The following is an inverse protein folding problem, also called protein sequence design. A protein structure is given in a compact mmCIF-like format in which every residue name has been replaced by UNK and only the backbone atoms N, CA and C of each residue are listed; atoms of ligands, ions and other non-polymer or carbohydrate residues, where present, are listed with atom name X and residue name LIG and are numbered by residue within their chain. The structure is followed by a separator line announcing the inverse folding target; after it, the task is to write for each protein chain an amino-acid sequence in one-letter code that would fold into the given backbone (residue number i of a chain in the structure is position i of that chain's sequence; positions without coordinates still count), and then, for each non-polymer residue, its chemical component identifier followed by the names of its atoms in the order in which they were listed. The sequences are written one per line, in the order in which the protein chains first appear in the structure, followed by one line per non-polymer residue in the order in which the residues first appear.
data_IF_837642056019
#
_entry.id   IF_837642056019
#
_cell.length_a   1.000
_cell.length_b   1.000
_cell.length_c   1.000
_cell.angle_alpha   90.00
_cell.angle_beta   90.00
_cell.angle_gamma   90.00
#
_symmetry.space_group_name_H-M   'P 1'
#
loop_
_entity.id
_entity.type
_entity.pdbx_description
1 polymer ?
#
# COMPACT_ATOMS: atom_id res chain seq x y z
N UNK A 1 8.41 -23.21 -18.06
CA UNK A 1 8.74 -23.10 -16.43
C UNK A 1 9.36 -22.22 -16.07
N UNK A 2 8.32 -21.01 -15.12
CA UNK A 2 8.93 -20.14 -14.75
C UNK A 2 9.08 -20.71 -13.05
N UNK A 3 11.13 -20.64 -13.33
CA UNK A 3 11.24 -20.30 -12.06
C UNK A 3 10.32 -19.38 -11.09
N UNK A 4 10.48 -20.07 -9.42
CA UNK A 4 9.86 -19.14 -8.93
C UNK A 4 11.41 -18.31 -8.33
N UNK A 5 11.82 -17.39 -9.22
CA UNK A 5 12.45 -16.13 -8.52
C UNK A 5 12.01 -15.64 -7.82
N UNK A 6 12.43 -16.09 -6.03
CA UNK A 6 11.77 -15.12 -5.48
C UNK A 6 12.10 -13.73 -5.27
N UNK A 7 11.66 -12.61 -5.40
CA UNK A 7 12.29 -11.01 -5.63
C UNK A 7 13.17 -10.71 -5.04
N UNK A 8 14.52 -10.05 -5.60
CA UNK A 8 15.67 -9.61 -5.06
C UNK A 8 15.05 -8.44 -4.25
N UNK A 9 15.07 -8.24 -2.44
CA UNK A 9 14.44 -7.48 -1.74
C UNK A 9 16.02 -6.93 -1.87
N UNK A 10 17.41 -6.87 -1.98
CA UNK A 10 18.41 -6.14 -1.44
C UNK A 10 19.00 -6.47 0.19
N UNK A 11 18.38 -7.69 0.41
CA UNK A 11 18.50 -8.09 1.84
C UNK A 11 20.27 -7.85 2.63
N UNK A 12 20.40 -6.81 3.64
CA UNK A 12 22.07 -6.51 4.25
C UNK A 12 21.63 -6.33 5.81
N UNK A 13 22.42 -7.00 6.22
CA UNK A 13 22.94 -6.26 7.71
C UNK A 13 22.71 -5.30 7.92
N UNK A 14 22.08 -4.22 9.05
CA UNK A 14 21.59 -3.17 9.20
C UNK A 14 22.55 -3.26 11.04
N UNK A 15 24.07 -3.17 10.91
CA UNK A 15 24.69 -3.42 12.46
C UNK A 15 24.26 -2.27 13.37
N UNK A 16 24.22 -1.35 12.71
CA UNK A 16 23.18 -0.29 14.00
C UNK A 16 22.15 -0.11 14.46
N UNK A 17 21.19 -0.90 13.68
CA UNK A 17 19.87 -1.51 14.04
C UNK A 17 19.78 -2.06 15.91
N UNK A 18 19.46 -1.36 16.41
CA UNK A 18 19.34 -1.94 17.86
C UNK A 18 18.10 -3.66 18.00
N UNK A 19 17.73 -3.77 17.30
CA UNK A 19 16.63 -4.29 16.80
C UNK A 19 15.65 -4.60 18.25
N UNK A 20 14.63 -5.46 18.17
CA UNK A 20 13.39 -5.68 19.31
C UNK A 20 13.07 -4.29 19.84
N UNK A 21 12.76 -3.37 18.82
CA UNK A 21 11.79 -2.11 19.32
C UNK A 21 10.28 -3.04 19.33
N UNK A 22 10.13 -2.48 20.94
CA UNK A 22 8.68 -2.55 21.32
C UNK A 22 7.53 -1.40 20.58
N UNK A 23 6.29 -1.23 20.62
CA UNK A 23 5.89 -0.31 20.65
C UNK A 23 6.15 1.11 21.59
N UNK A 24 6.63 1.34 22.50
CA UNK A 24 7.14 2.05 23.00
C UNK A 24 8.21 2.70 22.45
N UNK A 25 8.99 2.14 22.89
CA UNK A 25 10.80 2.47 21.81
C UNK A 25 10.04 2.71 20.09
N UNK A 26 9.37 2.24 19.64
CA UNK A 26 9.05 2.94 18.63
C UNK A 26 8.57 4.38 18.62
N UNK A 27 7.79 4.53 19.13
CA UNK A 27 7.50 6.06 19.35
C UNK A 27 8.70 7.30 19.36
N UNK A 28 9.37 6.86 20.66
CA UNK A 28 10.75 7.26 20.65
C UNK A 28 11.77 7.31 19.83
N UNK A 29 12.04 6.44 18.98
CA UNK A 29 12.51 6.13 17.93
C UNK A 29 12.32 6.23 16.50
N UNK A 30 10.94 6.61 16.37
CA UNK A 30 10.57 7.02 14.79
C UNK A 30 9.69 8.51 15.17
N UNK A 31 10.57 9.14 14.31
CA UNK A 31 10.09 10.67 13.79
C UNK A 31 9.90 10.90 12.65
N UNK A 32 8.51 11.38 11.73
CA UNK A 32 7.90 11.28 10.56
C UNK A 32 8.51 10.16 9.76
N UNK A 33 7.74 8.98 10.86
CA UNK A 33 7.70 7.33 9.97
C UNK A 33 9.28 6.60 9.33
N UNK A 34 10.39 7.62 9.81
CA UNK A 34 12.06 7.46 9.92
C UNK A 34 12.46 6.89 10.65
N UNK A 35 13.50 6.26 11.36
CA UNK A 35 13.75 5.63 12.18
C UNK A 35 15.17 6.25 12.69
N UNK A 36 15.05 7.05 13.98
CA UNK A 36 16.30 7.83 14.06
C UNK A 36 17.55 7.21 14.96
N UNK A 37 17.49 5.93 15.09
CA UNK A 37 18.53 5.36 15.89
C UNK A 37 19.96 4.52 14.30
N UNK A 38 19.16 4.59 13.78
CA UNK A 38 19.98 3.77 11.94
C UNK A 38 19.65 4.47 11.20
N UNK A 39 20.29 4.16 9.99
CA UNK A 39 20.04 4.78 8.65
C UNK A 39 20.71 4.01 7.55
N UNK A 40 20.19 3.44 6.56
CA UNK A 40 20.66 2.66 5.40
C UNK A 40 22.20 2.17 5.40
N UNK A 41 22.57 1.49 6.02
CA UNK A 41 23.76 0.83 5.66
C UNK A 41 24.46 0.84 4.16
N UNK A 42 23.34 0.68 3.02
CA UNK A 42 23.34 1.09 1.60
C UNK A 42 23.99 2.20 1.44
N UNK A 43 23.09 3.28 1.49
CA UNK A 43 23.38 4.49 1.21
C UNK A 43 23.79 5.65 1.63
N UNK A 44 23.81 5.21 3.46
CA UNK A 44 23.37 6.09 4.61
C UNK A 44 22.54 7.24 4.61
N UNK A 45 21.66 6.89 3.87
CA UNK A 45 20.33 7.84 3.74
C UNK A 45 18.99 7.03 4.77
N UNK A 46 18.16 7.83 4.89
CA UNK A 46 17.25 7.70 6.15
C UNK A 46 16.39 6.51 5.73
N UNK A 47 16.02 5.68 6.89
CA UNK A 47 15.47 4.27 6.55
C UNK A 47 13.99 4.36 7.62
N UNK A 48 13.23 3.51 7.08
CA UNK A 48 11.53 2.86 7.78
C UNK A 48 11.84 1.88 8.68
N UNK A 49 11.98 1.91 10.29
CA UNK A 49 11.23 0.66 11.22
C UNK A 49 10.30 -0.25 10.48
N UNK A 50 10.29 -1.44 10.20
CA UNK A 50 9.04 -2.06 10.10
C UNK A 50 9.33 -3.46 10.71
N UNK A 51 8.01 -4.42 10.53
CA UNK A 51 8.36 -5.66 10.79
C UNK A 51 8.56 -6.75 9.92
N UNK A 52 8.35 -7.84 9.83
CA UNK A 52 8.93 -9.42 9.17
C UNK A 52 7.83 -9.09 8.06
N UNK A 53 6.75 -8.98 7.94
CA UNK A 53 5.76 -9.16 7.44
C UNK A 53 5.52 -8.09 6.35
N UNK A 54 6.23 -7.22 5.98
CA UNK A 54 6.60 -6.31 5.00
C UNK A 54 6.82 -6.82 3.97
N UNK A 55 7.92 -8.41 4.23
CA UNK A 55 8.34 -8.67 3.04
C UNK A 55 7.18 -9.45 2.00
N UNK A 56 6.38 -10.02 2.77
CA UNK A 56 4.91 -10.91 2.34
C UNK A 56 4.24 -9.57 1.31
N UNK A 57 4.11 -9.01 1.63
CA UNK A 57 2.86 -7.65 0.93
C UNK A 57 3.91 -7.26 -0.34
N UNK A 58 5.20 -6.71 0.18
CA UNK A 58 6.30 -6.50 -1.11
C UNK A 58 6.49 -7.69 -2.24
N UNK A 59 6.25 -9.16 -2.01
CA UNK A 59 6.44 -10.07 -2.74
C UNK A 59 4.80 -10.21 -3.57
N UNK A 60 3.76 -9.64 -3.03
CA UNK A 60 2.17 -9.94 -3.90
C UNK A 60 2.01 -8.90 -4.40
N UNK A 61 2.55 -7.31 -4.09
CA UNK A 61 2.44 -6.40 -4.69
C UNK A 61 3.55 -6.16 -5.92
N UNK A 62 4.66 -6.70 -5.90
CA UNK A 62 5.46 -7.36 -7.49
C UNK A 62 5.17 -7.71 -8.29
N UNK A 63 4.70 -9.02 -7.71
CA UNK A 63 4.18 -10.29 -8.60
C UNK A 63 3.08 -9.72 -9.59
N UNK A 64 1.94 -8.99 -8.82
CA UNK A 64 1.03 -8.12 -9.47
C UNK A 64 1.53 -7.31 -10.65
N UNK A 65 2.59 -6.05 -9.94
CA UNK A 65 3.15 -4.99 -10.62
C UNK A 65 3.62 -5.63 -12.25
N UNK A 66 4.27 -7.31 -11.64
CA UNK A 66 5.13 -7.68 -12.74
C UNK A 66 3.99 -7.96 -13.96
N UNK A 67 3.20 -8.93 -14.03
CA UNK A 67 2.12 -9.60 -14.51
C UNK A 67 1.33 -8.19 -15.50
N UNK A 68 1.09 -7.50 -14.92
CA UNK A 68 0.15 -5.86 -14.88
C UNK A 68 1.03 -5.27 -15.74
N UNK A 69 1.91 -5.18 -15.90
CA UNK A 69 3.02 -4.48 -16.56
C UNK A 69 3.42 -5.08 -17.75
N UNK A 70 3.67 -6.17 -17.70
CA UNK A 70 4.27 -7.08 -19.14
C UNK A 70 2.93 -7.39 -19.71
N UNK A 71 2.08 -7.58 -19.28
CA UNK A 71 0.46 -7.72 -20.11
C UNK A 71 0.18 -6.83 -20.72
N UNK A 72 -0.27 -5.45 -20.25
CA UNK A 72 -0.40 -4.32 -20.87
C UNK A 72 0.77 -3.44 -21.43
N UNK A 73 1.59 -3.65 -21.33
CA UNK A 73 2.74 -2.84 -22.34
C UNK A 73 2.59 -2.54 -23.75
N UNK A 74 2.03 -3.17 -24.15
CA UNK A 74 1.58 -3.56 -25.85
C UNK A 74 0.17 -3.03 -25.98
N UNK A 75 -0.40 -2.07 -24.94
CA UNK A 75 -1.61 -1.71 -25.04
C UNK A 75 -1.72 -0.22 -23.98
N UNK A 76 -2.94 0.77 -24.68
CA UNK A 76 -3.05 1.64 -23.68
C UNK A 76 -1.76 3.03 -24.36
N UNK A 77 -1.52 2.40 -25.90
CA UNK A 77 -0.65 3.19 -26.23
C UNK A 77 0.99 3.59 -25.66
N UNK A 78 1.05 2.94 -25.02
CA UNK A 78 2.40 2.34 -23.78
C UNK A 78 1.84 3.61 -22.79
N UNK A 79 1.07 4.19 -22.60
CA UNK A 79 0.50 5.11 -21.20
C UNK A 79 -0.25 3.96 -19.99
N UNK A 80 0.38 3.02 -19.49
CA UNK A 80 0.89 2.53 -18.56
C UNK A 80 1.64 3.47 -16.69
N UNK A 81 0.46 3.23 -16.30
CA UNK A 81 1.36 4.59 -15.02
C UNK A 81 1.04 3.42 -13.36
N UNK A 82 1.99 3.72 -12.95
CA UNK A 82 2.23 3.06 -10.84
C UNK A 82 1.92 4.59 -10.21
N UNK A 83 0.71 4.61 -9.46
CA UNK A 83 0.95 5.38 -8.70
C UNK A 83 1.23 4.69 -7.10
N UNK A 84 1.91 5.12 -6.28
CA UNK A 84 1.77 4.68 -5.24
C UNK A 84 1.59 5.51 -3.72
N UNK A 85 0.82 5.75 -2.96
CA UNK A 85 0.53 6.47 -2.07
C UNK A 85 0.79 5.79 -0.48
N UNK A 86 1.42 6.89 0.55
CA UNK A 86 2.45 6.23 1.40
C UNK A 86 3.54 5.52 0.86
N UNK A 87 4.37 6.12 0.28
CA UNK A 87 5.46 5.17 -0.63
C UNK A 87 6.28 5.44 0.51
N UNK A 88 6.84 6.09 0.95
CA UNK A 88 8.11 5.34 2.19
C UNK A 88 9.22 6.13 1.66
N UNK A 89 10.38 5.67 2.23
CA UNK A 89 11.92 6.33 2.11
C UNK A 89 12.36 5.38 0.88
N UNK A 90 11.61 4.27 0.72
CA UNK A 90 12.11 3.32 -0.38
C UNK A 90 13.20 2.34 0.50
N UNK A 91 13.68 2.35 1.88
CA UNK A 91 14.37 1.19 2.10
C UNK A 91 14.32 0.95 3.66
N UNK A 92 13.76 -0.15 3.88
CA UNK A 92 13.51 -0.74 5.14
C UNK A 92 14.12 -1.48 6.05
N UNK A 93 13.94 -0.91 7.75
CA UNK A 93 15.28 -2.45 8.54
C UNK A 93 13.75 -2.92 9.08
N UNK A 94 14.01 -4.46 9.29
CA UNK A 94 13.36 -5.61 9.95
C UNK A 94 13.60 -5.04 11.20
N UNK A 95 12.60 -4.46 12.02
CA UNK A 95 13.25 -4.56 13.85
C UNK A 95 13.28 -5.88 14.18
N UNK A 96 13.14 -6.92 13.77
CA UNK A 96 13.02 -8.07 15.03
C UNK A 96 14.84 -8.61 14.36
N UNK A 97 14.73 -8.40 13.50
CA UNK A 97 16.60 -9.37 13.20
C UNK A 97 17.40 -8.14 13.12
N UNK A 98 17.63 -6.97 12.34
CA UNK A 98 18.26 -5.83 11.93
C UNK A 98 18.71 -5.75 10.46
N UNK A 99 18.00 -6.59 9.98
CA UNK A 99 18.20 -6.73 8.32
C UNK A 99 17.17 -5.91 7.59
N UNK A 100 18.64 -5.00 6.52
CA UNK A 100 17.37 -4.01 5.82
C UNK A 100 17.27 -4.15 4.48
N UNK A 101 16.62 -3.79 3.94
CA UNK A 101 16.35 -4.41 2.52
C UNK A 101 15.28 -3.33 1.62
N UNK A 102 14.69 -3.29 0.62
CA UNK A 102 14.07 -2.79 -0.51
C UNK A 102 12.48 -2.70 -0.05
N UNK A 103 12.13 -1.39 0.25
CA UNK A 103 10.61 -1.53 0.32
C UNK A 103 10.32 -1.12 -1.02
N UNK A 104 8.59 -0.98 -1.06
CA UNK A 104 7.65 -1.19 -2.18
C UNK A 104 8.27 -0.25 -3.33
N UNK A 105 8.00 1.10 -2.85
CA UNK A 105 8.61 1.63 -4.10
C UNK A 105 10.15 1.56 -5.19
N UNK A 106 11.37 1.06 -3.93
CA UNK A 106 12.63 0.68 -4.73
C UNK A 106 12.41 -0.98 -5.36
N UNK A 107 11.48 -1.72 -4.98
CA UNK A 107 11.23 -3.24 -5.47
C UNK A 107 10.62 -2.55 -7.13
N UNK A 108 9.43 -1.73 -6.90
CA UNK A 108 8.89 -1.41 -8.33
C UNK A 108 9.49 -0.59 -9.50
N UNK A 109 10.81 0.03 -8.47
CA UNK A 109 11.77 0.86 -9.56
C UNK A 109 12.72 0.03 -10.40
N UNK A 110 13.11 -0.86 -9.39
CA UNK A 110 14.18 -1.94 -9.86
C UNK A 110 13.69 -3.22 -10.30
N UNK A 111 12.14 -3.39 -10.56
CA UNK A 111 11.92 -4.45 -11.28
C UNK A 111 11.62 -4.05 -12.80
N UNK A 112 12.36 -5.21 -13.96
CA UNK A 112 12.58 -4.61 -15.12
C UNK A 112 11.12 -4.55 -15.88
N UNK A 113 10.10 -4.45 -15.39
CA UNK A 113 8.71 -4.31 -15.97
C UNK A 113 8.56 -2.70 -15.30
N UNK A 114 9.32 -2.04 -14.68
CA UNK A 114 9.04 -0.56 -14.81
C UNK A 114 9.75 -0.18 -15.66
N UNK A 115 10.44 -0.34 -16.39
CA UNK A 115 10.61 -0.12 -17.95
C UNK A 115 9.77 -0.11 -19.37
N UNK A 116 8.17 -0.57 -18.83
CA UNK A 116 7.15 -0.21 -19.48
C UNK A 116 5.82 0.80 -19.11
N UNK A 117 6.35 1.40 -18.22
CA UNK A 117 5.56 2.12 -17.56
C UNK A 117 6.31 3.75 -18.00
N UNK A 118 4.84 4.13 -18.16
CA UNK A 118 5.12 5.70 -18.83
C UNK A 118 5.50 6.73 -17.62
N UNK A 119 4.88 6.19 -16.26
CA UNK A 119 5.46 7.05 -15.15
C UNK A 119 5.20 6.08 -14.08
N UNK A 120 6.38 5.81 -13.07
CA UNK A 120 5.86 5.51 -11.78
C UNK A 120 5.97 7.01 -10.79
N UNK A 121 5.35 6.76 -9.54
CA UNK A 121 4.98 8.18 -9.23
C UNK A 121 5.19 7.61 -7.54
N UNK A 122 5.21 8.05 -6.53
CA UNK A 122 5.31 8.14 -5.53
C UNK A 122 5.37 8.85 -4.51
N UNK A 123 4.13 8.94 -3.83
CA UNK A 123 3.66 10.34 -2.76
C UNK A 123 3.69 9.79 -1.34
N UNK A 124 4.44 10.68 -0.63
CA UNK A 124 4.56 10.64 0.73
C UNK A 124 4.23 12.45 1.50
N UNK A 125 2.80 12.54 2.65
CA UNK A 125 3.11 13.50 3.02
C UNK A 125 4.93 14.47 4.06
N UNK A 126 5.56 13.95 3.88
CA UNK A 126 6.83 13.99 5.09
C UNK A 126 7.98 14.34 3.56
N UNK A 127 8.54 15.63 3.81
CA UNK A 127 9.40 16.09 2.19
C UNK A 127 10.49 15.56 2.55
N UNK A 128 11.38 15.33 4.15
CA UNK A 128 12.84 14.37 4.36
C UNK A 128 12.50 13.17 3.58
N UNK A 129 11.00 12.15 3.61
CA UNK A 129 11.00 11.15 2.66
C UNK A 129 11.02 10.96 1.72
N UNK A 130 10.16 12.33 1.16
CA UNK A 130 10.23 12.14 -0.74
C UNK A 130 11.96 12.63 -0.99
N UNK A 131 12.41 13.60 -0.44
CA UNK A 131 13.97 14.05 -0.93
C UNK A 131 14.58 12.82 -0.47
N UNK A 132 14.62 11.83 0.40
CA UNK A 132 15.34 10.55 0.48
C UNK A 132 15.03 9.75 -0.81
N UNK A 133 13.68 9.53 -1.42
CA UNK A 133 12.99 8.64 -1.93
C UNK A 133 13.66 9.20 -3.78
N UNK A 134 13.50 10.33 -4.01
CA UNK A 134 14.06 10.85 -4.90
C UNK A 134 15.62 10.65 -5.33
N UNK A 135 16.62 10.71 -4.36
CA UNK A 135 18.28 10.64 -4.23
C UNK A 135 18.28 9.12 -4.88
N UNK A 136 17.73 7.92 -4.27
CA UNK A 136 17.23 7.06 -4.43
C UNK A 136 17.11 6.78 -5.94
N UNK A 137 15.78 7.33 -6.49
CA UNK A 137 15.74 7.44 -7.70
C UNK A 137 16.64 7.74 -8.81
N UNK A 138 17.25 8.67 -8.27
CA UNK A 138 18.25 8.99 -8.84
C UNK A 138 19.53 7.95 -8.98
N UNK A 139 19.99 7.62 -7.93
CA UNK A 139 20.75 6.37 -7.93
C UNK A 139 20.89 5.40 -8.62
N UNK A 140 19.34 5.29 -8.81
CA UNK A 140 19.28 4.16 -9.62
C UNK A 140 19.08 4.64 -11.31
N UNK A 141 18.94 5.48 -11.62
CA UNK A 141 19.06 6.11 -12.93
C UNK A 141 18.03 6.01 -13.21
N UNK A 142 16.58 6.13 -12.70
CA UNK A 142 15.04 5.33 -13.39
C UNK A 142 14.56 6.72 -13.66
N UNK A 143 14.69 6.86 -15.42
CA UNK A 143 13.99 8.33 -15.86
C UNK A 143 12.75 8.44 -15.72
N UNK A 144 12.03 7.70 -15.49
CA UNK A 144 10.59 7.46 -15.40
C UNK A 144 9.17 7.22 -14.06
N UNK A 145 10.91 8.02 -13.08
CA UNK A 145 10.07 7.56 -11.65
C UNK A 145 10.31 8.81 -10.98
N UNK A 146 9.41 9.01 -10.48
CA UNK A 146 9.81 10.47 -9.30
C UNK A 146 8.46 10.05 -7.87
N UNK A 147 9.41 11.11 -6.99
CA UNK A 147 8.90 10.89 -5.76
C UNK A 147 8.42 12.74 -5.71
N UNK A 148 7.13 12.89 -4.69
CA UNK A 148 5.98 14.06 -4.97
C UNK A 148 5.74 13.88 -3.25
N UNK A 149 5.66 15.10 -3.07
CA UNK A 149 5.03 15.63 -1.94
C UNK A 149 3.11 15.40 -2.55
N UNK A 150 2.79 14.80 -1.48
CA UNK A 150 1.35 14.15 -1.47
C UNK A 150 0.83 14.09 0.00
N UNK A 151 -0.45 15.11 0.72
CA UNK A 151 -1.37 14.59 1.93
C UNK A 151 -2.39 14.06 1.34
N UNK A 152 -2.88 12.83 1.42
CA UNK A 152 -3.70 11.65 0.94
C UNK A 152 -5.51 12.36 1.79
N UNK A 153 -5.25 13.78 2.47
CA UNK A 153 -6.66 14.44 2.89
C UNK A 153 -6.35 15.65 2.12
N UNK A 154 -5.83 15.96 0.73
CA UNK A 154 -5.62 16.43 -0.22
C UNK A 154 -5.74 15.83 -1.34
N UNK A 155 -6.82 15.43 -1.53
CA UNK A 155 -7.04 14.10 -2.43
C UNK A 155 -6.99 15.07 -4.26
N UNK A 156 -7.35 15.94 -4.50
CA UNK A 156 -6.94 16.68 -5.86
C UNK A 156 -5.49 17.15 -5.80
N UNK A 157 -4.41 17.55 -4.87
CA UNK A 157 -3.54 18.17 -5.30
C UNK A 157 -2.64 16.67 -5.90
N UNK A 158 -2.82 15.73 -5.30
CA UNK A 158 -2.43 14.18 -5.41
C UNK A 158 -2.71 14.22 -6.84
N UNK A 159 -4.28 14.10 -7.34
CA UNK A 159 -5.16 13.70 -8.60
C UNK A 159 -4.57 15.09 -9.75
N UNK A 160 -3.79 16.43 -9.57
CA UNK A 160 -3.66 17.38 -9.98
C UNK A 160 -2.04 16.74 -10.80
N UNK A 161 -1.42 16.69 -9.57
CA UNK A 161 -0.24 16.35 -9.91
C UNK A 161 0.61 14.57 -10.75
N UNK A 162 -0.67 14.36 -10.39
CA UNK A 162 -0.72 13.08 -11.54
C UNK A 162 -1.47 12.78 -13.28
N UNK A 163 -2.79 14.21 -13.12
CA UNK A 163 -2.55 14.40 -14.42
C UNK A 163 -1.81 15.60 -15.24
N UNK A 164 -0.77 16.21 -14.51
CA UNK A 164 0.10 17.07 -14.79
C UNK A 164 1.44 15.67 -15.59
N UNK A 165 1.79 15.10 -15.05
CA UNK A 165 2.69 13.87 -15.29
C UNK A 165 2.32 12.87 -16.08
N UNK A 166 1.33 12.71 -16.20
CA UNK A 166 0.28 11.48 -17.10
C UNK A 166 -0.51 12.28 -18.13
N UNK A 167 -0.88 13.53 -18.50
CA UNK A 167 -1.87 14.04 -18.84
C UNK A 167 -3.16 13.73 -18.69
N UNK A 168 -3.28 13.30 -18.05
CA UNK A 168 -4.74 12.20 -17.00
C UNK A 168 -5.45 10.97 -18.35
N UNK A 169 -4.32 10.70 -18.80
CA UNK A 169 -4.67 9.52 -20.14
C UNK A 169 -3.37 8.25 -19.93
N UNK A 170 -4.37 6.94 -19.56
CA UNK A 170 -3.70 6.09 -19.80
C UNK A 170 -4.72 4.71 -18.88
N UNK A 171 -3.78 3.35 -18.38
CA UNK A 171 -4.18 2.47 -17.26
C UNK A 171 -3.39 3.07 -16.25
N UNK A 172 -3.97 2.97 -14.94
CA UNK A 172 -3.51 3.40 -13.68
C UNK A 172 -3.48 2.20 -12.59
N UNK A 173 -2.12 1.99 -11.96
CA UNK A 173 -1.89 1.01 -10.96
C UNK A 173 -1.94 1.49 -10.01
N UNK A 174 -2.84 1.83 -8.96
CA UNK A 174 -2.94 2.86 -7.67
C UNK A 174 -2.41 1.62 -6.45
N UNK A 175 -1.10 1.64 -5.89
CA UNK A 175 -1.42 1.41 -4.35
C UNK A 175 -1.14 2.29 -3.47
N UNK A 176 -2.09 1.73 -2.75
CA UNK A 176 -2.30 2.77 -1.39
C UNK A 176 -2.09 1.76 -0.07
N UNK A 177 -0.59 2.24 0.82
CA UNK A 177 0.05 1.73 1.70
C UNK A 177 0.17 2.87 2.82
N UNK A 178 -1.09 2.87 3.64
CA UNK A 178 -0.82 3.17 5.06
C UNK A 178 -0.55 2.61 6.38
N UNK A 179 0.16 2.83 7.22
CA UNK A 179 0.27 1.80 8.38
C UNK A 179 -0.71 1.85 9.58
N UNK A 180 -2.00 1.97 9.18
CA UNK A 180 -3.47 2.32 9.82
C UNK A 180 -4.51 2.61 8.82
N UNK A 181 -6.07 2.57 9.38
CA UNK A 181 -6.99 2.97 8.62
C UNK A 181 -7.26 4.49 8.12
N UNK A 182 -6.10 5.13 8.05
CA UNK A 182 -6.53 6.43 8.34
C UNK A 182 -6.67 7.31 6.77
N UNK A 183 -6.36 6.88 5.39
CA UNK A 183 -6.64 6.98 4.20
C UNK A 183 -8.00 7.32 3.68
N UNK A 184 -8.24 8.41 3.16
CA UNK A 184 -10.15 8.64 3.38
C UNK A 184 -10.68 8.29 2.35
N UNK A 185 -11.57 7.39 2.10
CA UNK A 185 -12.33 7.41 0.56
C UNK A 185 -12.54 7.94 -0.18
N UNK A 186 -12.82 9.10 0.20
CA UNK A 186 -12.75 10.41 -0.38
C UNK A 186 -11.17 10.26 -1.76
N UNK A 187 -10.36 9.97 -0.98
CA UNK A 187 -9.00 9.69 -2.35
C UNK A 187 -9.40 8.93 -3.48
N UNK A 188 -9.70 8.11 -2.98
CA UNK A 188 -9.89 6.78 -4.30
C UNK A 188 -11.32 7.34 -5.18
N UNK A 189 -12.15 7.85 -4.45
CA UNK A 189 -13.85 8.51 -5.16
C UNK A 189 -12.76 9.55 -6.21
N UNK A 190 -11.98 10.73 -5.51
CA UNK A 190 -11.44 11.38 -6.76
C UNK A 190 -10.81 11.10 -7.48
N UNK A 191 -9.23 10.15 -7.61
CA UNK A 191 -8.63 9.74 -8.33
C UNK A 191 -9.76 9.10 -9.04
N UNK A 192 -10.90 8.17 -8.99
CA UNK A 192 -11.42 7.85 -9.84
C UNK A 192 -12.88 8.45 -10.61
N UNK A 193 -12.76 9.67 -10.13
CA UNK A 193 -14.16 10.18 -10.77
C UNK A 193 -13.33 10.94 -11.50
N UNK A 194 -11.79 11.31 -11.70
CA UNK A 194 -11.11 12.36 -12.54
C UNK A 194 -9.68 11.51 -13.65
N UNK A 195 -9.61 10.31 -13.33
CA UNK A 195 -8.90 9.10 -13.90
C UNK A 195 -9.43 7.92 -14.40
N UNK A 196 -9.76 7.70 -16.10
CA UNK A 196 -11.23 6.99 -16.17
C UNK A 196 -10.68 5.51 -15.71
N UNK A 197 -9.15 5.38 -15.78
CA UNK A 197 -8.89 3.42 -16.37
C UNK A 197 -7.74 3.24 -14.65
N UNK A 198 -8.37 2.87 -13.77
CA UNK A 198 -8.12 2.70 -12.24
C UNK A 198 -8.15 1.24 -11.79
N UNK A 199 -6.87 0.79 -11.48
CA UNK A 199 -7.05 -0.46 -10.64
C UNK A 199 -6.90 -0.43 -9.14
N UNK A 200 -7.51 -0.35 -7.54
CA UNK A 200 -6.77 -0.38 -6.76
C UNK A 200 -5.96 -1.63 -6.16
N UNK A 201 -5.42 -1.42 -4.96
CA UNK A 201 -4.60 -2.24 -4.18
C UNK A 201 -4.15 -1.23 -3.34
N UNK A 202 -5.16 -1.61 -2.39
CA UNK A 202 -4.83 -0.42 -0.77
C UNK A 202 -4.70 -1.87 0.54
N UNK A 203 -3.57 -1.95 1.23
CA UNK A 203 -3.61 -2.44 2.15
C UNK A 203 -4.24 -1.73 3.44
N UNK A 204 -4.99 -2.76 3.97
CA UNK A 204 -6.01 -2.54 4.95
C UNK A 204 -6.05 -3.20 6.29
N UNK A 205 -5.49 -2.05 7.19
CA UNK A 205 -5.25 -2.53 8.24
C UNK A 205 -5.84 -2.97 9.08
N UNK A 206 -6.62 -4.14 8.78
CA UNK A 206 -7.78 -4.99 9.74
C UNK A 206 -7.42 -5.92 11.06
N UNK A 207 -6.43 -6.55 10.60
CA UNK A 207 -5.38 -7.25 11.73
C UNK A 207 -4.78 -6.32 13.11
N UNK A 208 -4.17 -5.33 12.67
CA UNK A 208 -3.73 -4.42 13.80
C UNK A 208 -4.74 -3.05 13.99
N UNK A 209 -4.49 -2.06 13.29
CA UNK A 209 -5.69 -1.13 13.78
C UNK A 209 -6.75 -1.26 14.17
N UNK A 210 -8.07 -1.51 13.27
CA UNK A 210 -9.27 -2.31 13.64
C UNK A 210 -9.29 -3.01 14.85
N UNK A 211 -8.94 -4.23 14.96
CA UNK A 211 -8.81 -5.36 15.48
C UNK A 211 -8.29 -4.81 16.77
N UNK A 212 -7.28 -3.20 17.03
CA UNK A 212 -7.41 -2.44 18.42
C UNK A 212 -8.18 -1.68 19.16
N UNK A 213 -8.60 -0.98 18.04
CA UNK A 213 -9.54 -0.31 18.43
C UNK A 213 -11.27 -0.02 18.53
N UNK A 214 -12.10 -1.38 17.45
CA UNK A 214 -12.95 -1.23 17.57
C UNK A 214 -14.11 -1.33 18.20
N UNK A 215 -13.53 -2.45 19.07
CA UNK A 215 -14.50 -2.84 20.81
C UNK A 215 -14.96 -1.63 21.00
N UNK A 216 -13.50 -0.87 21.44
CA UNK A 216 -13.42 0.27 22.09
C UNK A 216 -14.30 1.77 21.50
N UNK A 217 -14.30 1.36 20.22
CA UNK A 217 -15.16 2.75 19.34
C UNK A 217 -16.54 2.41 19.31
N UNK A 218 -17.20 0.82 19.43
CA UNK A 218 -18.08 0.46 20.01
C UNK A 218 -18.71 0.70 21.21
N UNK A 219 -18.25 0.35 21.96
CA UNK A 219 -18.84 0.15 23.33
C UNK A 219 -18.56 1.58 24.40
N UNK A 220 -17.54 2.20 23.68
CA UNK A 220 -17.35 3.64 24.44
C UNK A 220 -17.07 4.70 23.48
N UNK A 221 -18.13 5.04 22.65
CA UNK A 221 -18.13 5.81 21.53
C UNK A 221 -17.98 7.83 21.57
N UNK A 222 -18.27 7.86 22.90
CA UNK A 222 -18.21 9.50 23.71
C UNK A 222 -17.21 9.76 23.48
N UNK A 223 -15.92 8.94 24.36
CA UNK A 223 -14.29 9.14 23.94
C UNK A 223 -13.76 8.40 23.03
N UNK A 224 -14.09 7.97 22.00
CA UNK A 224 -13.67 7.19 20.88
C UNK A 224 -14.01 7.96 19.55
N UNK A 225 -14.65 9.48 19.39
CA UNK A 225 -15.26 9.91 18.51
C UNK A 225 -14.05 9.87 17.17
N UNK A 226 -13.19 10.21 17.95
CA UNK A 226 -11.95 10.32 16.75
C UNK A 226 -11.60 9.05 15.86
N UNK A 227 -11.50 7.74 16.58
CA UNK A 227 -11.42 6.13 15.91
C UNK A 227 -12.59 6.56 15.15
N UNK A 228 -13.64 6.83 15.64
CA UNK A 228 -14.87 6.31 14.52
C UNK A 228 -15.08 7.19 13.56
N UNK A 229 -14.81 8.29 13.60
CA UNK A 229 -14.21 9.38 12.41
C UNK A 229 -13.56 8.93 11.38
N UNK A 230 -12.19 8.49 11.89
CA UNK A 230 -11.41 7.54 10.85
C UNK A 230 -11.59 6.86 10.13
N UNK A 231 -12.72 5.80 11.22
CA UNK A 231 -13.12 4.64 10.12
C UNK A 231 -14.40 4.90 9.25
N UNK A 232 -15.39 5.71 9.39
CA UNK A 232 -15.99 6.49 8.95
C UNK A 232 -15.54 7.15 7.49
N UNK A 233 -14.51 8.11 7.74
CA UNK A 233 -13.59 8.59 6.83
C UNK A 233 -12.76 7.50 5.97
N UNK A 234 -12.37 6.45 6.52
CA UNK A 234 -12.05 5.39 5.58
C UNK A 234 -13.06 4.63 4.55
N UNK A 235 -13.84 4.24 5.19
CA UNK A 235 -14.72 3.20 4.75
C UNK A 235 -15.85 4.64 3.48
N UNK A 236 -15.53 6.06 3.61
CA UNK A 236 -16.63 6.71 2.63
C UNK A 236 -17.95 6.85 3.30
N UNK A 237 -18.54 6.26 4.17
CA UNK A 237 -19.59 6.43 4.90
C UNK A 237 -20.19 5.54 6.16
N UNK A 238 -20.88 5.95 7.02
CA UNK A 238 -20.98 5.92 8.43
C UNK A 238 -21.88 4.59 8.52
N UNK A 239 -22.27 4.14 7.69
CA UNK A 239 -23.50 2.88 7.21
C UNK A 239 -23.03 1.74 8.41
N UNK A 240 -21.44 1.31 8.28
CA UNK A 240 -20.90 0.13 9.81
C UNK A 240 -21.69 0.53 10.81
N UNK A 241 -21.38 1.82 12.02
CA UNK A 241 -21.67 2.05 12.65
C UNK A 241 -22.92 2.35 13.28
N UNK A 242 -23.80 2.44 12.03
CA UNK A 242 -25.49 2.66 12.15
C UNK A 242 -26.06 1.20 12.02
N UNK A 243 -25.14 0.09 11.78
CA UNK A 243 -25.82 -1.46 12.05
C UNK A 243 -26.04 -1.76 13.54
N UNK A 244 -26.97 -2.05 13.69
CA UNK A 244 -27.81 -2.80 15.01
C UNK A 244 -26.92 -3.76 15.48
N UNK A 245 -26.46 -4.27 14.56
CA UNK A 245 -25.89 -5.85 14.61
C UNK A 245 -24.13 -5.75 15.21
N UNK A 246 -23.16 -4.38 14.75
CA UNK A 246 -22.23 -4.06 15.16
C UNK A 246 -21.39 -4.36 16.95
N UNK A 247 -23.51 -3.91 18.01
CA UNK A 247 -23.13 -4.36 18.92
C UNK A 247 -22.78 -5.03 19.69
N UNK A 248 -23.45 -6.76 18.79
CA UNK A 248 -23.79 -7.72 19.11
C UNK A 248 -22.67 -8.98 18.57
N UNK A 249 -22.14 -8.30 17.46
CA UNK A 249 -21.84 -8.87 16.37
C UNK A 249 -20.15 -9.58 17.14
N UNK A 250 -19.71 -11.00 16.74
CA UNK A 250 -18.22 -11.27 17.32
C UNK A 250 -16.87 -10.28 16.87
N UNK A 251 -15.94 -10.53 17.30
CA UNK A 251 -14.57 -9.78 16.58
C UNK A 251 -14.57 -10.05 15.08
N UNK A 252 -14.76 -11.77 14.68
CA UNK A 252 -14.76 -11.82 13.50
C UNK A 252 -15.75 -11.57 12.73
N UNK A 253 -16.92 -11.67 12.89
CA UNK A 253 -17.77 -10.74 12.23
C UNK A 253 -17.69 -9.26 11.78
N UNK A 254 -17.53 -8.44 13.13
CA UNK A 254 -17.10 -6.83 12.55
C UNK A 254 -16.10 -6.84 11.79
N UNK A 255 -15.06 -7.58 11.28
CA UNK A 255 -14.26 -7.78 10.00
C UNK A 255 -14.59 -7.98 9.30
N UNK A 256 -15.64 -9.02 8.61
CA UNK A 256 -16.28 -8.86 7.95
C UNK A 256 -17.22 -8.05 7.56
N UNK A 257 -17.71 -7.64 8.36
CA UNK A 257 -18.72 -6.35 8.41
C UNK A 257 -18.27 -5.14 7.72
N UNK A 258 -17.38 -4.88 8.64
CA UNK A 258 -16.21 -3.33 7.88
C UNK A 258 -15.93 -3.82 6.26
N UNK A 259 -15.15 -5.17 6.36
CA UNK A 259 -14.57 -5.31 4.55
C UNK A 259 -15.85 -5.25 3.84
N UNK A 260 -17.04 -6.10 4.19
CA UNK A 260 -17.99 -5.11 3.25
C UNK A 260 -18.44 -4.09 3.35
N UNK A 261 -18.50 -2.99 3.91
CA UNK A 261 -18.76 -2.07 4.29
C UNK A 261 -17.99 -0.99 3.12
N UNK A 262 -15.95 -1.50 3.45
CA UNK A 262 -15.36 -0.99 2.24
C UNK A 262 -15.99 -1.24 0.78
N UNK A 263 -16.27 -2.47 0.68
CA UNK A 263 -16.33 -3.06 -0.72
C UNK A 263 -17.53 -2.47 -1.59
N UNK A 264 -18.51 -1.52 -0.38
CA UNK A 264 -19.69 -1.29 -0.80
C UNK A 264 -19.36 0.06 -1.09
N UNK A 265 -18.49 0.51 -0.60
CA UNK A 265 -18.14 1.78 -1.56
C UNK A 265 -17.60 1.99 -2.34
N UNK A 266 -16.43 0.67 -3.00
CA UNK A 266 -15.89 0.61 -4.07
C UNK A 266 -17.10 0.59 -4.88
N UNK A 267 -18.05 -0.07 -4.95
CA UNK A 267 -18.89 -1.03 -6.01
C UNK A 267 -19.77 0.85 -6.01
N UNK A 268 -19.92 1.91 -5.08
CA UNK A 268 -20.53 2.80 -5.56
C UNK A 268 -19.69 3.54 -6.32
N UNK A 269 -18.32 3.97 -6.52
CA UNK A 269 -17.28 4.80 -7.68
C UNK A 269 -17.05 3.85 -8.68
N UNK A 270 -18.25 2.42 -8.54
CA UNK A 270 -17.85 1.51 -9.99
C UNK A 270 -17.09 0.42 -10.36
N UNK A 271 -16.23 -0.01 -9.31
CA UNK A 271 -15.41 -1.13 -9.16
C UNK A 271 -16.88 -2.92 -9.01
N UNK A 272 -16.17 -3.76 -10.17
CA UNK A 272 -17.04 -4.58 -10.03
C UNK A 272 -16.41 -6.17 -9.73
N UNK A 273 -14.91 -6.04 -9.29
CA UNK A 273 -14.28 -7.30 -9.72
C UNK A 273 -13.16 -6.65 -8.07
N UNK A 274 -13.20 -8.14 -7.28
CA UNK A 274 -12.79 -7.56 -5.79
C UNK A 274 -12.39 -8.69 -5.30
N UNK A 275 -10.95 -8.61 -4.47
CA UNK A 275 -10.63 -9.44 -3.46
C UNK A 275 -9.83 -9.64 -2.53
N UNK A 276 -9.53 -10.08 -1.53
CA UNK A 276 -8.48 -10.09 -0.14
C UNK A 276 -7.32 -10.85 -0.38
N UNK A 277 -6.58 -10.56 -0.60
CA UNK A 277 -4.83 -11.40 0.23
C UNK A 277 -4.42 -11.06 1.43
N UNK A 278 -4.91 -12.12 2.40
CA UNK A 278 -4.39 -12.09 3.23
C UNK A 278 -2.95 -12.05 3.84
N UNK A 279 -2.36 -11.29 4.69
CA UNK A 279 -0.92 -10.98 4.76
C UNK A 279 -0.54 -11.49 6.12
N UNK A 280 -0.16 -12.51 6.61
CA UNK A 280 0.01 -13.16 7.73
C UNK A 280 -1.64 -12.69 8.49
N UNK A 281 -1.82 -11.93 10.40
CA UNK A 281 -2.65 -11.64 10.56
C UNK A 281 -2.80 -10.43 10.96
N UNK A 282 -2.16 -9.40 10.25
CA UNK A 282 -1.78 -8.31 10.32
C UNK A 282 -2.65 -7.40 9.20
N UNK A 283 -2.79 -7.39 7.85
CA UNK A 283 -3.65 -6.52 7.11
C UNK A 283 -4.23 -7.68 5.61
N UNK A 284 -4.77 -7.06 5.32
CA UNK A 284 -5.47 -7.94 3.74
C UNK A 284 -5.00 -6.78 2.57
N UNK A 285 -4.75 -6.93 1.85
CA UNK A 285 -3.98 -6.36 0.25
C UNK A 285 -5.93 -6.27 -0.30
N UNK A 286 -6.60 -5.52 -0.46
CA UNK A 286 -7.89 -5.74 -0.96
C UNK A 286 -7.07 -5.01 -2.61
N UNK A 287 -7.76 -5.91 -3.60
CA UNK A 287 -7.64 -5.61 -5.23
C UNK A 287 -9.53 -4.76 -5.48
N UNK A 288 -9.35 -3.83 -6.21
CA UNK A 288 -10.31 -3.25 -6.93
C UNK A 288 -10.12 -3.35 -8.46
N UNK A 289 -10.89 -4.28 -9.24
CA UNK A 289 -10.92 -3.70 -10.96
C UNK A 289 -12.36 -3.33 -11.01
N UNK A 290 -12.60 -2.09 -12.03
CA UNK A 290 -13.80 -2.35 -13.16
C UNK A 290 -13.32 -3.45 -14.52
N UNK A 291 -12.51 -4.08 -14.42
CA UNK A 291 -12.51 -4.82 -15.74
C UNK A 291 -11.84 -6.28 -15.56
N UNK A 292 -12.10 -6.89 -15.91
CA UNK A 292 -12.20 -9.00 -15.88
C UNK A 292 -11.13 -8.74 -15.49
N UNK A 293 -9.98 -8.61 -16.59
CA UNK A 293 -8.40 -8.71 -16.84
C UNK A 293 -7.60 -7.87 -15.67
N UNK A 294 -8.45 -7.44 -14.96
CA UNK A 294 -8.05 -7.28 -13.85
C UNK A 294 -7.60 -8.14 -12.76
N UNK A 295 -8.73 -8.97 -12.39
CA UNK A 295 -9.25 -9.90 -11.74
C UNK A 295 -7.93 -11.05 -12.14
N UNK A 296 -8.35 -11.22 -13.30
CA UNK A 296 -7.59 -12.51 -13.99
C UNK A 296 -5.72 -12.38 -13.57
N UNK A 297 -5.56 -10.96 -13.60
CA UNK A 297 -3.77 -10.49 -13.24
C UNK A 297 -3.88 -10.68 -11.73
N UNK A 298 -4.84 -10.53 -11.15
CA UNK A 298 -4.88 -10.86 -9.67
C UNK A 298 -4.72 -12.21 -9.35
N UNK A 299 -5.74 -12.81 -9.38
CA UNK A 299 -4.98 -14.27 -9.76
C UNK A 299 -4.03 -15.34 -10.16
N UNK A 300 -3.77 -14.77 -11.10
CA UNK A 300 -2.60 -15.31 -11.52
C UNK A 300 -1.35 -14.97 -10.64
N UNK A 301 -1.36 -13.64 -10.12
CA UNK A 301 -0.20 -13.52 -9.34
C UNK A 301 -0.29 -13.85 -7.57
N UNK A 302 -1.97 -14.36 -7.31
CA UNK A 302 -1.44 -15.08 -6.22
C UNK A 302 -1.54 -16.46 -6.40
N UNK A 303 -1.09 -17.03 -7.08
CA UNK A 303 -1.27 -18.80 -7.34
C UNK A 303 0.76 -19.04 -6.68
N UNK A 304 1.57 -18.29 -6.73
CA UNK A 304 1.81 -18.70 -5.67
C UNK A 304 2.73 -18.11 -4.90
N UNK A 305 2.28 -18.75 -3.78
CA UNK A 305 2.48 -18.41 -2.22
C UNK A 305 3.61 -18.04 -1.92
N UNK A 306 4.04 -16.75 -1.26
CA UNK A 306 5.41 -16.28 -0.54
C UNK A 306 6.45 -16.80 -0.47
N UNK A 307 5.81 -18.54 0.44
CA UNK A 307 6.99 -19.53 0.51
C UNK A 307 7.43 -20.61 -0.61
N UNK A 308 6.76 -20.03 -1.87
CA UNK A 308 7.07 -21.15 -3.19
C UNK A 308 5.80 -21.91 -3.15
N UNK A 309 4.92 -22.20 -2.39
CA UNK A 309 4.05 -23.71 -2.18
C UNK A 309 3.01 -22.97 -3.77
N UNK A 310 2.15 -23.70 -4.62
CA UNK A 310 1.18 -23.28 -5.44
C UNK A 310 0.06 -23.74 -4.65
N UNK A 311 -0.90 -23.08 -4.58
CA UNK A 311 -2.10 -23.35 -4.35
C UNK A 311 -2.67 -24.25 -4.75
N UNK A 312 -2.91 -26.31 -4.59
CA UNK A 312 -3.72 -26.82 -5.25
C UNK A 312 -5.22 -26.97 -5.26
N UNK A 313 -5.59 -26.36 -6.07
CA UNK A 313 -7.09 -26.15 -6.02
C UNK A 313 -8.08 -25.98 -4.98
#
# INVERSE_FOLDING_TARGET
MAKSTRIDIKETLNASCTKGCNKQKRKEVTEEDLCTETVSETDKLPIRCVGAWAIQKIHHLVQYFTIFSLGMKNKWDGKINYIEICSGPGRCVNRENGYEFNGTSLCIIQNDACKHLNKAMFFDYNQKVIDTLNARIKANNTSNAIALIGDYNNPDKICDDIIRETRGIGLYLVFIDPTDCSVPFSLLRTLKSRLKNIDFIVNFAIGTDFNRNIGKAIDTPDTHQNVINKYKSFLGSGAFFNDPLVKTASQRDLRLMFRGAYINSLKEIGYQHFDFKHIEHYYDLVFASSHEKGREFWEKANKIQFDGQRQLF
#
